data_IF_927525854439
#
_entry.id   IF_927525854439
#
_cell.length_a   1.000
_cell.length_b   1.000
_cell.length_c   1.000
_cell.angle_alpha   90.00
_cell.angle_beta   90.00
_cell.angle_gamma   90.00
#
_symmetry.space_group_name_H-M   'P 1'
#
loop_
_entity.id
_entity.type
_entity.pdbx_description
1 polymer ?
#
# COMPACT_ATOMS: atom_id res chain seq x y z
N UNK A 1 -10.69 12.47 -17.52
CA UNK A 1 -9.85 12.24 -16.71
C UNK A 1 -8.99 13.04 -15.55
N UNK A 2 -10.04 13.71 -14.83
CA UNK A 2 -8.97 14.90 -14.37
C UNK A 2 -8.57 14.30 -12.76
N UNK A 3 -8.73 12.85 -12.58
CA UNK A 3 -7.72 12.42 -11.62
C UNK A 3 -6.37 12.59 -11.79
N UNK A 4 -6.13 12.05 -12.67
CA UNK A 4 -4.80 11.66 -13.18
C UNK A 4 -3.74 12.38 -13.48
N UNK A 5 -4.60 14.11 -13.76
CA UNK A 5 -3.39 15.09 -13.90
C UNK A 5 -3.94 15.69 -12.01
N UNK A 6 -4.69 15.74 -11.47
CA UNK A 6 -4.41 16.01 -9.93
C UNK A 6 -3.41 15.15 -9.18
N UNK A 7 -2.98 13.67 -9.61
CA UNK A 7 -2.37 12.76 -8.79
C UNK A 7 -0.94 13.34 -9.40
N UNK A 8 -0.51 13.38 -11.03
CA UNK A 8 0.43 13.95 -11.69
C UNK A 8 0.92 14.89 -10.91
N UNK A 9 -0.02 16.12 -11.24
CA UNK A 9 0.65 17.62 -10.33
C UNK A 9 1.50 17.56 -8.73
N UNK A 10 -0.03 16.76 -8.53
CA UNK A 10 0.41 16.22 -6.80
C UNK A 10 2.00 15.75 -6.67
N UNK A 11 2.57 15.46 -7.54
CA UNK A 11 3.67 13.79 -7.71
C UNK A 11 4.56 14.98 -8.14
N UNK A 12 4.03 15.89 -9.08
CA UNK A 12 5.34 17.11 -9.40
C UNK A 12 5.75 17.51 -8.49
N UNK A 13 4.77 18.70 -7.76
CA UNK A 13 4.98 19.68 -6.73
C UNK A 13 5.83 19.04 -5.80
N UNK A 14 5.47 17.60 -5.16
CA UNK A 14 6.27 17.05 -4.17
C UNK A 14 7.80 16.41 -4.63
N UNK A 15 7.44 15.74 -6.18
CA UNK A 15 9.08 15.88 -6.23
C UNK A 15 10.23 17.23 -6.62
N UNK A 16 9.63 18.23 -7.06
CA UNK A 16 10.71 19.43 -6.45
C UNK A 16 10.74 19.57 -6.01
N UNK A 17 10.25 19.65 -4.74
CA UNK A 17 10.02 20.00 -3.56
C UNK A 17 12.03 19.51 -2.80
N UNK A 18 12.93 20.43 -2.96
CA UNK A 18 13.96 20.03 -3.06
C UNK A 18 14.61 19.10 -1.17
N UNK A 19 13.10 19.85 -0.45
CA UNK A 19 13.69 18.66 1.39
C UNK A 19 13.30 17.79 1.00
N UNK A 20 12.43 17.08 -0.15
CA UNK A 20 12.01 15.43 0.01
C UNK A 20 12.93 14.97 -1.11
N UNK A 21 13.58 15.59 -1.98
CA UNK A 21 14.47 14.86 -2.70
C UNK A 21 15.63 14.89 -2.00
N UNK A 22 16.02 15.85 -1.05
CA UNK A 22 17.04 15.23 0.47
C UNK A 22 16.66 14.72 0.98
N UNK A 23 15.66 14.08 1.80
CA UNK A 23 14.93 12.88 2.17
C UNK A 23 15.55 12.11 1.61
N UNK A 24 15.04 11.82 0.42
CA UNK A 24 14.95 10.53 -0.31
C UNK A 24 16.79 10.30 -0.61
N UNK A 25 17.49 11.39 -1.02
CA UNK A 25 19.22 10.81 -0.55
C UNK A 25 19.17 10.76 0.36
N UNK A 26 19.24 10.78 1.49
CA UNK A 26 19.45 10.46 2.80
C UNK A 26 18.61 8.88 3.10
N UNK A 27 17.80 9.06 3.04
CA UNK A 27 16.81 7.33 3.12
C UNK A 27 17.86 6.41 1.91
N UNK A 28 18.17 6.81 0.81
CA UNK A 28 19.06 5.69 0.25
C UNK A 28 20.59 5.47 0.85
N UNK A 29 21.41 6.64 1.56
CA UNK A 29 22.54 6.59 2.04
C UNK A 29 22.46 6.01 3.48
N UNK A 30 21.06 5.80 4.35
CA UNK A 30 21.31 5.01 5.47
C UNK A 30 21.16 3.62 5.06
N UNK A 31 20.65 3.71 3.97
CA UNK A 31 20.01 2.00 3.54
C UNK A 31 21.22 1.86 3.18
N UNK A 32 22.18 1.88 2.33
CA UNK A 32 23.88 1.60 1.91
C UNK A 32 24.35 1.43 3.18
N UNK A 33 24.90 2.26 4.28
CA UNK A 33 25.22 2.42 5.74
C UNK A 33 24.69 1.25 5.96
N UNK A 34 23.78 1.02 6.26
CA UNK A 34 23.42 -0.62 6.85
C UNK A 34 23.68 -1.79 5.68
N UNK A 35 23.60 -1.47 4.55
CA UNK A 35 24.28 -2.53 3.85
C UNK A 35 26.29 -3.24 4.33
N UNK A 36 26.32 -1.99 4.44
CA UNK A 36 27.73 -1.60 4.33
C UNK A 36 28.03 -2.10 5.94
N UNK A 37 27.36 -1.70 7.14
CA UNK A 37 27.88 -2.28 8.40
C UNK A 37 27.15 -3.42 8.21
N UNK A 38 26.53 -4.37 7.57
CA UNK A 38 26.08 -5.94 7.42
C UNK A 38 27.21 -6.35 6.92
N UNK A 39 27.73 -6.13 5.78
CA UNK A 39 28.96 -6.80 5.03
C UNK A 39 29.78 -7.04 6.07
N UNK A 40 30.31 -5.87 6.62
CA UNK A 40 31.66 -5.54 7.29
C UNK A 40 31.21 -6.38 9.03
N UNK A 41 30.18 -6.62 9.08
CA UNK A 41 29.93 -7.33 10.44
C UNK A 41 30.21 -8.93 10.01
N UNK A 42 29.83 -9.38 8.67
CA UNK A 42 29.58 -10.95 8.19
C UNK A 42 31.17 -11.05 7.57
N UNK A 43 31.72 -10.49 6.81
CA UNK A 43 33.31 -10.86 6.39
C UNK A 43 33.91 -10.18 6.97
N UNK A 44 34.09 -9.37 8.21
CA UNK A 44 35.04 -8.58 8.91
C UNK A 44 35.99 -7.80 8.05
N UNK A 45 36.72 -6.93 8.14
CA UNK A 45 37.20 -6.26 7.79
C UNK A 45 38.86 -6.68 6.61
N UNK A 46 38.01 -7.43 5.94
CA UNK A 46 38.15 -7.87 4.50
C UNK A 46 37.89 -7.68 3.25
N UNK A 47 39.43 -6.50 3.04
CA UNK A 47 39.39 -5.73 1.80
C UNK A 47 38.85 -6.31 0.36
N UNK A 48 37.81 -6.95 0.68
CA UNK A 48 36.98 -7.60 -0.59
C UNK A 48 36.95 -7.57 -1.84
N UNK A 49 36.78 -7.65 -3.07
CA UNK A 49 35.86 -6.53 -3.96
C UNK A 49 35.04 -6.47 -4.07
N UNK A 50 34.05 -6.97 -3.29
CA UNK A 50 32.88 -6.52 -2.78
C UNK A 50 32.71 -5.31 -1.83
N UNK A 51 33.59 -5.41 -0.86
CA UNK A 51 33.37 -4.09 -0.38
C UNK A 51 33.83 -2.79 -0.50
N UNK A 52 34.61 -2.84 -1.84
CA UNK A 52 35.43 -1.72 -1.94
C UNK A 52 34.50 -1.39 -3.13
N UNK A 53 33.24 -2.17 -4.15
CA UNK A 53 32.66 -1.31 -4.93
C UNK A 53 31.33 -1.02 -4.24
N UNK A 54 31.10 -1.93 -2.99
CA UNK A 54 29.77 -1.36 -1.95
C UNK A 54 30.31 -0.02 -1.46
N UNK A 55 31.34 0.34 -1.27
CA UNK A 55 32.13 1.94 -0.32
C UNK A 55 32.16 2.78 -1.58
N UNK A 56 32.12 2.21 -2.80
CA UNK A 56 32.38 3.31 -4.07
C UNK A 56 31.04 3.62 -4.12
N UNK A 57 30.49 2.99 -4.14
CA UNK A 57 28.79 3.18 -4.56
C UNK A 57 28.36 4.00 -3.34
N UNK A 58 28.75 3.91 -2.19
CA UNK A 58 28.15 4.72 -0.88
C UNK A 58 28.86 6.25 -1.06
N UNK A 59 30.36 6.23 -1.80
CA UNK A 59 30.68 7.38 -1.78
C UNK A 59 30.08 8.06 -3.03
N UNK A 60 29.93 7.83 -4.06
CA UNK A 60 29.84 7.96 -5.43
C UNK A 60 27.65 8.55 -5.32
N UNK A 61 26.96 7.93 -4.46
CA UNK A 61 25.93 7.92 -3.99
C UNK A 61 25.70 9.14 -3.08
N UNK A 62 26.20 9.29 -2.27
CA UNK A 62 26.51 10.26 -1.34
C UNK A 62 27.12 11.67 -1.79
N UNK A 63 28.04 11.82 -2.77
CA UNK A 63 28.13 12.70 -3.67
C UNK A 63 26.90 13.04 -4.57
N UNK A 64 26.44 12.33 -5.25
CA UNK A 64 25.15 12.57 -5.72
C UNK A 64 24.14 13.64 -4.81
N UNK A 65 23.93 12.61 -3.89
CA UNK A 65 23.19 13.18 -3.40
C UNK A 65 23.53 15.14 -3.06
N UNK A 66 25.02 15.07 -2.57
CA UNK A 66 25.30 16.62 -1.98
C UNK A 66 25.32 17.09 -2.91
N UNK A 67 25.95 17.15 -4.30
CA UNK A 67 26.07 18.13 -5.15
C UNK A 67 25.12 17.89 -6.31
N UNK A 68 24.19 16.91 -6.97
CA UNK A 68 23.20 17.12 -7.50
C UNK A 68 21.90 16.70 -7.03
N UNK A 69 20.94 17.01 -6.33
CA UNK A 69 19.89 16.51 -5.58
C UNK A 69 18.47 16.38 -6.64
N UNK A 70 18.97 16.93 -8.01
CA UNK A 70 18.51 17.12 -9.13
C UNK A 70 18.10 15.75 -9.94
N UNK A 71 19.26 14.89 -10.25
CA UNK A 71 19.03 13.65 -10.68
C UNK A 71 18.17 12.57 -10.00
N UNK A 72 18.07 12.50 -8.76
CA UNK A 72 17.28 11.74 -7.95
C UNK A 72 15.51 11.95 -8.30
N UNK A 73 15.33 13.45 -9.21
CA UNK A 73 14.20 13.68 -9.34
C UNK A 73 12.70 13.00 -10.20
N UNK A 74 13.44 12.73 -11.35
CA UNK A 74 13.36 11.68 -12.20
C UNK A 74 12.68 10.15 -11.50
N UNK A 75 13.70 9.96 -10.85
CA UNK A 75 13.57 8.73 -9.77
C UNK A 75 12.42 8.37 -8.60
N UNK A 76 12.04 9.48 -8.15
CA UNK A 76 11.35 10.09 -7.03
C UNK A 76 10.21 10.52 -7.71
N UNK A 77 10.02 11.12 -8.48
CA UNK A 77 8.56 11.02 -9.23
C UNK A 77 8.47 9.67 -9.58
N UNK A 78 8.58 8.58 -10.48
CA UNK A 78 8.22 7.33 -10.61
C UNK A 78 7.89 6.79 -9.33
N UNK A 79 8.61 6.53 -8.15
CA UNK A 79 8.60 6.16 -6.93
C UNK A 79 6.99 6.60 -6.30
N UNK A 80 6.92 8.21 -6.49
CA UNK A 80 5.56 8.35 -6.14
C UNK A 80 4.77 8.40 -6.60
N UNK A 81 4.44 8.44 -7.72
CA UNK A 81 3.70 7.87 -8.60
C UNK A 81 2.86 6.30 -8.85
N UNK A 82 4.29 5.52 -8.59
CA UNK A 82 4.22 4.08 -7.93
C UNK A 82 3.55 3.90 -6.46
N UNK A 83 3.74 4.82 -5.48
CA UNK A 83 3.14 4.72 -4.37
C UNK A 83 2.01 5.32 -4.49
N UNK A 84 1.64 6.22 -5.06
CA UNK A 84 0.40 7.15 -5.27
C UNK A 84 -1.14 5.73 -5.59
N UNK A 85 -0.75 5.08 -6.97
CA UNK A 85 -1.42 3.70 -7.61
C UNK A 85 -1.04 2.57 -6.21
N UNK A 86 -0.06 2.04 -5.72
CA UNK A 86 -0.09 0.91 -4.38
C UNK A 86 -1.22 1.76 -3.11
N UNK A 87 -0.89 2.81 -2.97
CA UNK A 87 -2.10 3.44 -2.20
C UNK A 87 -3.82 3.07 -2.67
N UNK A 88 -3.69 3.25 -3.83
CA UNK A 88 -4.97 3.62 -4.41
C UNK A 88 -5.42 1.53 -4.17
N UNK A 89 -4.44 1.04 -4.76
CA UNK A 89 -4.77 -0.61 -4.89
C UNK A 89 -4.91 -0.84 -3.53
N UNK A 90 -4.49 -0.62 -2.19
CA UNK A 90 -4.51 -0.67 -0.99
C UNK A 90 -5.19 -0.87 -0.31
N UNK A 91 -6.27 0.09 -0.81
CA UNK A 91 -7.68 0.19 0.11
C UNK A 91 -8.60 -1.03 -0.89
N UNK A 92 -8.32 -0.74 -1.94
CA UNK A 92 -8.96 -1.56 -2.60
C UNK A 92 -8.91 -3.30 -2.01
N UNK A 93 -7.87 -3.61 -2.20
CA UNK A 93 -6.99 -4.88 -1.22
C UNK A 93 -7.71 -5.19 0.32
N UNK A 94 -7.58 -3.97 0.93
CA UNK A 94 -7.98 -4.02 2.53
C UNK A 94 -9.48 -3.93 2.71
N UNK A 95 -10.23 -3.69 1.93
CA UNK A 95 -11.56 -3.83 1.54
C UNK A 95 -12.15 -5.28 1.27
N UNK A 96 -11.77 -5.64 0.52
CA UNK A 96 -11.44 -7.14 -0.14
C UNK A 96 -11.47 -8.36 1.19
N UNK A 97 -9.89 -7.89 1.69
CA UNK A 97 -9.68 -8.91 2.86
C UNK A 97 -10.65 -8.63 3.75
N UNK A 98 -11.34 -7.00 4.24
CA UNK A 98 -12.17 -7.31 5.47
C UNK A 98 -13.56 -7.67 4.99
N UNK A 99 -14.05 -7.55 3.50
CA UNK A 99 -15.24 -8.44 2.77
C UNK A 99 -14.95 -9.88 2.97
N UNK A 100 -13.99 -10.47 2.44
CA UNK A 100 -13.68 -11.86 2.48
C UNK A 100 -13.64 -13.19 4.32
N UNK A 101 -13.11 -11.69 5.05
CA UNK A 101 -12.71 -12.52 6.44
C UNK A 101 -13.78 -11.74 7.37
N UNK A 102 -14.59 -11.32 7.06
CA UNK A 102 -15.81 -10.85 8.37
C UNK A 102 -17.17 -10.88 7.21
N UNK A 103 -17.33 -10.19 7.04
CA UNK A 103 -19.04 -10.40 6.36
C UNK A 103 -19.17 -11.52 5.44
N UNK A 104 -18.50 -12.53 4.87
CA UNK A 104 -18.29 -13.46 3.97
C UNK A 104 -18.64 -14.70 5.33
N UNK A 105 -17.61 -14.90 5.90
CA UNK A 105 -18.24 -16.21 6.98
C UNK A 105 -19.41 -15.79 7.61
N UNK A 106 -19.12 -14.27 8.20
CA UNK A 106 -21.02 -13.92 8.85
C UNK A 106 -22.41 -15.16 8.05
N UNK A 107 -22.03 -14.18 6.97
CA UNK A 107 -23.11 -14.50 5.44
C UNK A 107 -23.60 -15.97 5.50
N UNK A 108 -22.40 -16.94 5.55
CA UNK A 108 -22.46 -18.01 4.89
C UNK A 108 -22.69 -19.00 5.78
N UNK A 109 -22.65 -18.74 7.27
CA UNK A 109 -22.90 -18.86 8.59
C UNK A 109 -24.38 -18.78 8.57
N UNK A 110 -24.63 -18.04 8.35
CA UNK A 110 -26.32 -17.08 8.59
C UNK A 110 -26.92 -17.93 7.35
N UNK A 111 -26.29 -18.22 6.61
CA UNK A 111 -27.00 -19.08 5.46
C UNK A 111 -27.28 -20.29 5.41
N UNK A 112 -26.13 -21.25 6.50
CA UNK A 112 -26.34 -22.07 6.40
C UNK A 112 -27.31 -23.03 8.10
N UNK A 113 -27.49 -21.28 8.96
CA UNK A 113 -28.42 -21.75 10.29
C UNK A 113 -30.02 -21.29 9.24
N UNK A 114 -29.98 -20.31 8.74
CA UNK A 114 -31.23 -20.02 8.17
C UNK A 114 -31.83 -20.85 6.86
N UNK A 115 -30.85 -22.29 6.62
CA UNK A 115 -31.05 -23.16 5.81
C UNK A 115 -32.42 -23.70 6.86
N UNK A 116 -31.99 -23.98 7.84
CA UNK A 116 -33.02 -24.72 8.72
C UNK A 116 -34.32 -23.90 9.30
N UNK A 117 -34.22 -23.04 9.18
CA UNK A 117 -35.70 -21.93 9.30
C UNK A 117 -36.49 -21.69 8.02
N UNK A 118 -35.95 -21.46 6.81
CA UNK A 118 -36.59 -21.18 5.52
C UNK A 118 -37.58 -22.23 5.19
N UNK A 119 -38.52 -22.46 5.61
CA UNK A 119 -40.13 -22.92 4.91
C UNK A 119 -39.69 -21.82 3.22
N UNK A 120 -39.15 -21.86 2.36
CA UNK A 120 -39.22 -20.59 1.11
C UNK A 120 -40.33 -21.00 0.55
N UNK A 121 -41.16 -20.25 0.86
CA UNK A 121 -42.83 -20.34 0.40
C UNK A 121 -43.28 -19.30 0.97
N UNK A 122 -44.61 -18.40 0.46
CA UNK A 122 -45.17 -17.35 0.43
C UNK A 122 -45.66 -17.65 1.77
N UNK A 123 -45.22 -16.73 2.70
CA UNK A 123 -46.43 -16.31 3.68
C UNK A 123 -47.47 -15.75 3.27
N UNK A 124 -48.21 -16.78 3.36
CA UNK A 124 -49.55 -15.98 3.05
C UNK A 124 -50.13 -16.00 4.27
N UNK A 125 -50.17 -14.21 4.29
CA UNK A 125 -50.96 -13.67 5.55
C UNK A 125 -52.06 -14.18 5.70
N UNK A 126 -52.35 -15.57 6.19
CA UNK A 126 -54.00 -15.87 6.54
C UNK A 126 -54.24 -14.76 7.76
N UNK A 127 -54.56 -13.51 7.13
CA UNK A 127 -54.97 -12.63 8.50
C UNK A 127 -56.76 -12.99 8.28
N UNK A 128 -57.24 -14.21 9.06
CA UNK A 128 -58.63 -14.56 9.11
C UNK A 128 -59.23 -13.14 9.95
N UNK A 129 -60.14 -12.49 8.96
CA UNK A 129 -60.82 -11.45 9.51
C UNK A 129 -62.03 -12.14 10.26
N UNK A 130 -61.83 -12.13 11.65
CA UNK A 130 -63.16 -12.39 11.75
C UNK A 130 -64.62 -12.18 11.77
N UNK A 131 -65.18 -12.09 10.95
CA UNK A 131 -66.36 -11.62 10.34
C UNK A 131 -67.60 -11.58 11.26
N UNK A 132 -67.69 -12.26 12.37
CA UNK A 132 -68.54 -12.04 13.57
C UNK A 132 -68.59 -11.34 14.22
N UNK A 133 -67.77 -10.58 14.17
CA UNK A 133 -67.22 -9.13 15.09
C UNK A 133 -67.78 -7.86 14.63
N UNK A 134 -68.15 -7.98 13.43
CA UNK A 134 -68.63 -6.67 11.82
C UNK A 134 -70.27 -6.52 12.34
N UNK A 135 -70.86 -7.16 12.89
CA UNK A 135 -72.30 -7.07 13.20
C UNK A 135 -73.36 -6.75 14.57
#
# INVERSE_FOLDING_TARGET
MSWISGVIDIVQDNSNAKRKQRQFGGLVLVLLLLIFCVSVYKDGFIFNAKQINTTIGFVGVSIITLLLPMLFYPFLFVWLFVGNILGEISSFVILGIVYYLLFFPITFVLRIINKKKTTIGWIDKEESIDYEKLY
#
